data_IF_944974651887
#
_entry.id   IF_944974651887
#
_cell.length_a   1.000
_cell.length_b   1.000
_cell.length_c   1.000
_cell.angle_alpha   90.00
_cell.angle_beta   90.00
_cell.angle_gamma   90.00
#
_symmetry.space_group_name_H-M   'P 1'
#
loop_
_entity.id
_entity.type
_entity.pdbx_description
1 polymer ?
#
# COMPACT_ATOMS: atom_id res chain seq x y z
N UNK A 1 -8.48 11.24 -86.29
CA UNK A 1 -9.05 12.35 -85.04
C UNK A 1 -10.16 12.53 -83.90
N UNK A 2 -10.46 11.59 -84.49
CA UNK A 2 -11.89 11.00 -82.98
C UNK A 2 -11.44 10.49 -82.08
N UNK A 3 -10.29 9.02 -82.18
CA UNK A 3 -10.40 8.08 -81.36
C UNK A 3 -8.78 9.00 -79.85
N UNK A 4 -8.29 10.47 -81.04
CA UNK A 4 -7.35 10.85 -80.31
C UNK A 4 -7.19 11.86 -78.42
N UNK A 5 -8.88 11.74 -78.87
CA UNK A 5 -9.13 12.63 -77.53
C UNK A 5 -9.79 11.60 -76.79
N UNK A 6 -10.52 10.53 -76.78
CA UNK A 6 -10.73 9.86 -75.72
C UNK A 6 -9.46 8.84 -75.51
N UNK A 7 -8.22 8.81 -75.90
CA UNK A 7 -7.06 8.17 -75.57
C UNK A 7 -6.72 9.97 -74.35
N UNK A 8 -6.50 10.75 -74.39
CA UNK A 8 -6.07 11.53 -74.24
C UNK A 8 -6.82 11.68 -72.80
N UNK A 9 -8.66 11.35 -72.28
CA UNK A 9 -8.96 11.64 -71.56
C UNK A 9 -9.17 10.32 -70.71
N UNK A 10 -7.91 8.95 -71.18
CA UNK A 10 -8.05 8.13 -70.10
C UNK A 10 -7.09 7.65 -69.09
N UNK A 11 -5.70 9.01 -69.86
CA UNK A 11 -4.31 9.03 -69.14
C UNK A 11 -4.86 10.08 -68.10
N UNK A 12 -5.62 10.68 -67.92
CA UNK A 12 -5.72 11.45 -67.01
C UNK A 12 -5.48 11.48 -65.62
N UNK A 13 -6.60 10.14 -65.86
CA UNK A 13 -7.14 9.35 -64.75
C UNK A 13 -6.31 8.92 -63.38
N UNK A 14 -5.12 8.59 -64.29
CA UNK A 14 -3.74 7.81 -62.94
C UNK A 14 -3.15 8.71 -62.20
N UNK A 15 -3.61 9.99 -62.27
CA UNK A 15 -2.37 10.98 -60.79
C UNK A 15 -3.76 11.18 -59.92
N UNK A 16 -4.05 9.78 -59.84
CA UNK A 16 -4.76 9.96 -58.36
C UNK A 16 -3.43 9.93 -56.83
N UNK A 17 -2.68 10.70 -56.84
CA UNK A 17 -2.00 11.18 -55.57
C UNK A 17 -2.53 10.01 -54.50
N UNK A 18 -1.74 9.04 -53.96
CA UNK A 18 -2.36 8.57 -52.98
C UNK A 18 -2.25 9.00 -51.75
N UNK A 19 -3.34 9.84 -51.63
CA UNK A 19 -3.15 10.35 -50.04
C UNK A 19 -2.75 9.36 -48.85
N UNK A 20 -1.43 9.63 -48.61
CA UNK A 20 -1.30 8.49 -47.65
C UNK A 20 -1.87 9.07 -46.41
N UNK A 21 -2.36 8.91 -45.58
CA UNK A 21 -3.03 9.12 -44.65
C UNK A 21 -1.41 9.89 -43.21
N UNK A 22 -1.36 10.41 -43.04
CA UNK A 22 -0.35 10.73 -42.24
C UNK A 22 -0.31 10.35 -40.81
N UNK A 23 0.25 9.11 -40.90
CA UNK A 23 -0.24 8.24 -39.26
C UNK A 23 0.86 9.05 -38.68
N UNK A 24 -0.12 9.88 -37.75
CA UNK A 24 0.38 10.72 -36.22
C UNK A 24 0.66 9.40 -35.17
N UNK A 25 1.27 8.47 -35.24
CA UNK A 25 1.88 8.32 -33.64
C UNK A 25 2.04 8.55 -32.88
N UNK A 26 0.59 9.05 -32.21
CA UNK A 26 0.42 9.73 -30.57
C UNK A 26 1.11 8.60 -29.52
N UNK A 27 2.60 8.45 -29.12
CA UNK A 27 3.18 7.54 -27.72
C UNK A 27 2.54 8.37 -26.67
N UNK A 28 1.59 7.74 -25.62
CA UNK A 28 1.11 8.13 -24.42
C UNK A 28 1.92 7.31 -22.86
N UNK A 29 1.82 7.71 -21.95
CA UNK A 29 2.91 7.36 -21.27
C UNK A 29 1.27 7.15 -20.14
N UNK A 30 1.14 5.37 -19.96
CA UNK A 30 -0.01 5.31 -19.52
C UNK A 30 0.39 5.18 -18.00
N UNK A 31 1.87 5.25 -17.25
CA UNK A 31 1.46 5.62 -15.88
C UNK A 31 1.23 6.92 -15.73
N UNK A 32 2.23 7.93 -16.43
CA UNK A 32 1.75 9.30 -16.00
C UNK A 32 0.04 9.48 -16.25
N UNK A 33 -1.38 8.78 -16.96
CA UNK A 33 -2.35 9.13 -17.07
C UNK A 33 -3.04 8.39 -15.81
N UNK A 34 -2.86 6.98 -15.23
CA UNK A 34 -2.90 6.29 -14.49
C UNK A 34 -2.39 7.00 -13.01
N UNK A 35 -0.99 7.89 -12.75
CA UNK A 35 -1.35 8.58 -11.55
C UNK A 35 -1.50 9.82 -11.64
N UNK A 36 -1.96 10.35 -12.86
CA UNK A 36 -2.40 12.00 -12.91
C UNK A 36 -4.05 11.86 -12.85
N UNK A 37 -4.57 10.59 -12.70
CA UNK A 37 -6.16 10.60 -12.62
C UNK A 37 -6.67 10.75 -10.84
N UNK A 38 -7.02 11.79 -10.95
CA UNK A 38 -7.43 11.53 -9.48
C UNK A 38 -8.40 10.69 -8.87
N UNK A 39 -8.78 10.05 -9.58
CA UNK A 39 -9.38 8.97 -8.23
C UNK A 39 -8.10 7.52 -7.84
N UNK A 40 -7.18 7.55 -8.90
CA UNK A 40 -5.70 6.91 -8.24
C UNK A 40 -5.01 7.72 -7.18
N UNK A 41 -5.15 9.11 -7.29
CA UNK A 41 -4.35 9.36 -5.74
C UNK A 41 -5.31 9.57 -4.83
N UNK A 42 -6.74 9.07 -4.81
CA UNK A 42 -7.47 9.30 -3.78
C UNK A 42 -7.41 7.46 -3.49
N UNK A 43 -7.17 6.83 -4.15
CA UNK A 43 -7.33 5.53 -3.14
C UNK A 43 -5.61 4.85 -3.01
N UNK A 44 -4.92 6.01 -3.82
CA UNK A 44 -3.53 5.85 -2.96
C UNK A 44 -3.25 6.42 -1.68
N UNK A 45 -4.22 7.99 -1.16
CA UNK A 45 -4.20 7.68 0.32
C UNK A 45 -5.03 6.97 1.47
N UNK A 46 -6.05 6.70 0.30
CA UNK A 46 -6.90 5.30 1.39
C UNK A 46 -6.22 4.47 1.81
N UNK A 47 -5.14 3.67 1.15
CA UNK A 47 -4.03 2.67 1.22
C UNK A 47 -2.69 3.24 2.46
N UNK A 48 -2.17 4.18 1.92
CA UNK A 48 -1.49 4.96 2.68
C UNK A 48 -1.81 4.97 3.92
N UNK A 49 -2.92 5.89 3.92
CA UNK A 49 -3.58 5.62 5.26
C UNK A 49 -3.90 4.16 6.49
N UNK A 50 -4.69 3.34 5.55
CA UNK A 50 -4.70 2.51 6.36
C UNK A 50 -3.40 1.63 6.64
N UNK A 51 -2.17 1.62 5.48
CA UNK A 51 -0.80 1.54 6.20
C UNK A 51 -0.10 2.25 7.50
N UNK A 52 -0.46 3.49 7.45
CA UNK A 52 -0.38 4.09 8.62
C UNK A 52 -1.05 3.71 9.93
N UNK A 53 -2.43 3.41 9.57
CA UNK A 53 -3.32 2.78 10.95
C UNK A 53 -2.76 1.41 11.11
N UNK A 54 -2.17 0.39 10.52
CA UNK A 54 -1.94 -0.51 10.71
C UNK A 54 -0.88 -0.47 11.51
N UNK A 55 -0.03 -0.24 10.66
CA UNK A 55 1.71 0.41 11.70
C UNK A 55 1.14 0.92 12.77
N UNK A 56 0.47 1.88 13.62
CA UNK A 56 0.19 2.58 14.70
C UNK A 56 -0.20 1.52 15.33
N UNK A 57 -1.16 0.92 15.31
CA UNK A 57 -1.74 -0.52 15.90
C UNK A 57 -0.55 -1.84 16.09
N UNK A 58 0.02 -1.59 15.73
CA UNK A 58 1.06 -2.34 15.50
C UNK A 58 2.06 -2.10 16.66
N UNK A 59 2.68 -0.77 16.50
CA UNK A 59 3.55 -0.30 17.52
C UNK A 59 2.56 0.23 18.69
N UNK A 60 1.35 0.40 18.69
CA UNK A 60 1.13 0.37 20.28
C UNK A 60 0.59 -0.97 20.81
N UNK A 61 0.58 -2.05 20.26
CA UNK A 61 0.29 -3.37 20.77
C UNK A 61 1.99 -3.33 21.19
N UNK A 62 2.70 -3.50 20.62
CA UNK A 62 4.31 -3.75 20.98
C UNK A 62 3.84 -2.86 22.23
N UNK A 63 3.97 -2.05 22.49
CA UNK A 63 4.48 -0.50 23.43
C UNK A 63 3.49 -1.56 24.62
N UNK A 64 2.23 -2.22 24.59
CA UNK A 64 1.09 -2.26 25.72
C UNK A 64 2.33 -3.95 26.00
N UNK A 65 2.60 -5.11 25.60
CA UNK A 65 3.10 -6.08 25.62
C UNK A 65 4.39 -5.89 26.22
N UNK A 66 5.30 -4.82 25.80
CA UNK A 66 6.49 -4.42 26.23
C UNK A 66 5.94 -3.69 27.85
N UNK A 67 5.23 -2.96 28.16
CA UNK A 67 4.82 -2.84 29.11
C UNK A 67 4.35 -3.49 30.35
N UNK A 68 3.51 -4.31 29.63
CA UNK A 68 2.94 -5.71 30.87
C UNK A 68 4.24 -6.98 31.27
N UNK A 69 4.89 -7.17 30.04
CA UNK A 69 6.22 -7.51 30.45
C UNK A 69 7.29 -6.61 31.89
N UNK A 70 7.36 -5.28 31.63
CA UNK A 70 7.87 -4.92 32.44
C UNK A 70 7.18 -4.74 33.96
N UNK A 71 5.83 -4.86 33.62
CA UNK A 71 4.68 -4.97 35.16
C UNK A 71 5.47 -6.36 35.76
N UNK A 72 5.31 -7.52 34.80
CA UNK A 72 5.19 -8.86 35.04
C UNK A 72 6.71 -8.94 35.85
N UNK A 73 8.15 -8.30 34.97
CA UNK A 73 9.15 -8.32 35.39
C UNK A 73 9.01 -7.85 36.97
N UNK A 74 8.89 -6.55 37.36
CA UNK A 74 8.94 -5.96 38.51
C UNK A 74 8.09 -6.73 39.41
N UNK A 75 6.71 -7.55 39.60
CA UNK A 75 6.59 -8.45 40.23
C UNK A 75 7.34 -9.71 40.43
N UNK A 76 8.06 -9.88 39.53
CA UNK A 76 8.82 -11.21 39.75
C UNK A 76 9.81 -10.89 40.75
N UNK A 77 10.70 -9.17 40.56
CA UNK A 77 11.73 -9.23 41.11
C UNK A 77 11.20 -8.99 42.63
N UNK A 78 9.64 -8.37 43.08
CA UNK A 78 9.58 -8.01 44.32
C UNK A 78 9.65 -9.61 44.91
N UNK A 79 9.23 -10.72 44.59
CA UNK A 79 9.20 -12.21 44.97
C UNK A 79 11.05 -12.24 45.99
N UNK A 80 11.72 -12.07 45.17
CA UNK A 80 13.05 -11.92 45.79
C UNK A 80 13.26 -11.08 46.57
N UNK A 81 12.52 -10.15 47.78
CA UNK A 81 12.81 -9.48 49.09
C UNK A 81 12.90 -10.67 49.65
N UNK A 82 13.77 -10.10 50.63
CA UNK A 82 13.79 -11.47 51.75
C UNK A 82 12.98 -11.29 53.32
N UNK A 83 12.33 -10.37 52.94
CA UNK A 83 12.04 -9.23 54.60
C UNK A 83 10.25 -10.02 53.79
N UNK A 84 9.65 -10.96 52.86
CA UNK A 84 8.82 -11.19 52.86
C UNK A 84 8.16 -12.09 53.68
N UNK A 85 7.03 -11.94 53.90
CA UNK A 85 6.54 -13.23 54.81
C UNK A 85 6.47 -14.60 53.62
N UNK A 86 5.84 -15.59 54.35
CA UNK A 86 5.22 -16.53 53.22
C UNK A 86 4.21 -16.58 52.75
N UNK A 87 3.02 -16.22 53.56
CA UNK A 87 1.59 -15.73 53.07
C UNK A 87 1.86 -14.60 51.86
N UNK A 88 2.49 -13.81 51.78
CA UNK A 88 2.65 -12.43 51.09
C UNK A 88 3.16 -12.68 50.21
N UNK A 89 4.58 -13.79 49.81
CA UNK A 89 5.28 -14.37 48.75
C UNK A 89 4.26 -15.28 48.22
N UNK A 90 3.28 -16.37 48.40
CA UNK A 90 2.43 -17.32 48.05
C UNK A 90 1.49 -16.16 46.99
N UNK A 91 0.85 -15.29 47.89
CA UNK A 91 0.36 -14.31 47.02
C UNK A 91 0.79 -13.29 45.69
N UNK A 92 1.92 -13.01 46.54
CA UNK A 92 2.44 -12.10 45.22
C UNK A 92 2.69 -13.38 44.30
N UNK A 93 3.12 -14.50 44.19
CA UNK A 93 3.42 -15.67 43.37
C UNK A 93 2.18 -15.98 42.82
N UNK A 94 1.25 -15.91 43.12
CA UNK A 94 -0.23 -15.86 42.54
C UNK A 94 -0.76 -15.06 41.41
N UNK A 95 -0.77 -13.61 41.62
CA UNK A 95 -0.57 -12.33 41.41
C UNK A 95 0.08 -12.62 40.06
N UNK A 96 1.34 -12.67 40.40
CA UNK A 96 2.30 -13.02 39.17
C UNK A 96 1.97 -13.70 38.37
N UNK A 97 1.91 -14.85 38.45
CA UNK A 97 0.97 -16.12 37.72
C UNK A 97 -0.39 -15.44 36.95
N UNK A 98 -1.02 -14.73 37.82
CA UNK A 98 -2.44 -14.93 36.71
C UNK A 98 -1.95 -13.36 35.74
N UNK A 99 -1.31 -12.49 35.97
CA UNK A 99 -0.73 -11.26 34.94
C UNK A 99 0.07 -12.14 33.80
N UNK A 100 0.80 -13.27 34.45
CA UNK A 100 1.30 -14.01 33.53
C UNK A 100 0.78 -15.02 32.00
N UNK A 101 -0.67 -15.06 32.67
CA UNK A 101 -1.55 -16.15 31.64
C UNK A 101 -2.73 -14.94 31.02
N UNK A 102 -2.42 -13.58 31.34
CA UNK A 102 -3.26 -12.44 30.65
C UNK A 102 -2.20 -11.95 29.96
N UNK A 103 -1.47 -11.97 29.32
CA UNK A 103 -0.28 -11.66 28.34
C UNK A 103 -0.39 -13.43 27.44
#
# INVERSE_FOLDING_TARGET
>A
MKYVVLIALVTFGFLSDSAEADTSIATVSLDKIYNGYWKTDQENDKLKKKQKMAQDKIKGLNQSLTKDGEVLSRMIKALNDPNLSAAEKTKRQQQAGLKQQEL
#
